data_IF_205755351029
#
_entry.id   IF_205755351029
#
_cell.length_a   1.000
_cell.length_b   1.000
_cell.length_c   1.000
_cell.angle_alpha   90.00
_cell.angle_beta   90.00
_cell.angle_gamma   90.00
#
_symmetry.space_group_name_H-M   'P 1'
#
loop_
_entity.id
_entity.type
_entity.pdbx_description
1 polymer ?
#
# COMPACT_ATOMS: atom_id res chain seq x y z
N UNK A 1 -73.73 -6.92 -39.76
CA UNK A 1 -72.40 -6.66 -41.26
C UNK A 1 -71.07 -6.57 -40.21
N UNK A 2 -70.10 -7.32 -40.41
CA UNK A 2 -68.64 -7.88 -39.94
C UNK A 2 -67.76 -6.75 -40.85
N UNK A 3 -67.77 -5.81 -39.84
CA UNK A 3 -66.57 -4.65 -40.49
C UNK A 3 -65.23 -5.28 -41.06
N UNK A 4 -65.05 -4.87 -41.66
CA UNK A 4 -63.70 -5.06 -42.94
C UNK A 4 -62.30 -5.33 -41.90
N UNK A 5 -61.93 -6.34 -42.55
CA UNK A 5 -60.16 -6.52 -41.74
C UNK A 5 -59.20 -5.20 -42.03
N UNK A 6 -59.64 -4.25 -43.14
CA UNK A 6 -58.83 -3.19 -42.79
C UNK A 6 -59.33 -2.47 -42.20
N UNK A 7 -60.18 -1.84 -41.91
CA UNK A 7 -61.00 -1.05 -40.56
C UNK A 7 -60.28 -1.78 -39.29
N UNK A 8 -60.36 -2.94 -39.09
CA UNK A 8 -59.89 -3.05 -37.95
C UNK A 8 -57.93 -3.13 -37.69
N UNK A 9 -57.15 -3.14 -38.72
CA UNK A 9 -56.14 -2.64 -38.57
C UNK A 9 -55.52 -1.26 -38.81
N UNK A 10 -56.80 -0.60 -38.94
CA UNK A 10 -56.35 1.01 -39.31
C UNK A 10 -57.08 1.45 -38.01
N UNK A 11 -57.63 1.01 -37.68
CA UNK A 11 -58.26 1.64 -35.58
C UNK A 11 -56.89 0.65 -34.73
N UNK A 12 -56.40 -0.29 -35.27
CA UNK A 12 -55.31 -0.85 -34.39
C UNK A 12 -54.18 0.37 -34.24
N UNK A 13 -54.28 0.48 -35.87
CA UNK A 13 -52.83 1.78 -36.02
C UNK A 13 -52.72 2.68 -35.21
N UNK A 14 -53.61 3.96 -35.32
CA UNK A 14 -54.45 4.83 -34.89
C UNK A 14 -53.98 4.79 -33.47
N UNK A 15 -54.64 3.44 -32.47
CA UNK A 15 -54.70 3.00 -31.42
C UNK A 15 -52.87 3.33 -30.43
N UNK A 16 -52.56 2.41 -31.76
CA UNK A 16 -50.84 1.81 -31.36
C UNK A 16 -50.12 3.67 -31.39
N UNK A 17 -50.65 4.34 -32.17
CA UNK A 17 -49.37 5.61 -32.44
C UNK A 17 -49.77 6.48 -31.55
N UNK A 18 -51.64 6.97 -31.19
CA UNK A 18 -51.61 7.34 -29.59
C UNK A 18 -50.85 6.98 -28.19
N UNK A 19 -50.95 5.85 -27.54
CA UNK A 19 -50.26 4.89 -26.96
C UNK A 19 -48.80 5.16 -26.89
N UNK A 20 -48.02 5.50 -28.37
CA UNK A 20 -46.79 5.25 -28.66
C UNK A 20 -46.31 7.16 -28.02
N UNK A 21 -47.15 8.24 -28.45
CA UNK A 21 -46.99 9.38 -28.21
C UNK A 21 -46.97 9.88 -26.38
N UNK A 22 -48.00 9.15 -25.76
CA UNK A 22 -48.01 8.95 -24.73
C UNK A 22 -46.82 8.35 -23.45
N UNK A 23 -45.98 7.06 -24.35
CA UNK A 23 -45.13 6.83 -23.97
C UNK A 23 -44.29 7.30 -24.02
N UNK A 24 -43.54 8.29 -25.01
CA UNK A 24 -42.98 9.19 -25.56
C UNK A 24 -42.57 10.04 -24.49
N UNK A 25 -43.43 10.91 -23.86
CA UNK A 25 -43.75 11.72 -22.92
C UNK A 25 -43.10 11.49 -21.32
N UNK A 26 -43.51 9.99 -21.05
CA UNK A 26 -43.72 9.34 -19.95
C UNK A 26 -41.48 9.00 -20.03
N UNK A 27 -41.53 8.55 -21.21
CA UNK A 27 -40.28 7.74 -20.89
C UNK A 27 -38.93 8.56 -21.86
N UNK A 28 -38.71 9.50 -22.05
CA UNK A 28 -38.06 10.09 -23.31
C UNK A 28 -36.96 9.61 -23.74
N UNK A 29 -36.75 9.31 -24.98
CA UNK A 29 -35.68 8.84 -26.04
C UNK A 29 -35.21 7.49 -25.59
N UNK A 30 -36.71 6.58 -25.90
CA UNK A 30 -36.46 5.21 -26.42
C UNK A 30 -36.32 5.04 -27.51
N UNK A 31 -35.64 4.26 -28.34
CA UNK A 31 -35.80 3.67 -29.69
C UNK A 31 -37.25 3.79 -30.39
N UNK A 32 -37.64 4.59 -31.48
CA UNK A 32 -39.01 4.15 -31.92
C UNK A 32 -39.65 2.57 -32.03
N UNK A 33 -38.29 1.77 -31.92
CA UNK A 33 -38.99 0.22 -32.20
C UNK A 33 -39.14 -0.49 -30.69
N UNK A 34 -38.44 0.47 -29.30
CA UNK A 34 -38.91 0.11 -28.08
C UNK A 34 -39.85 0.70 -27.27
N UNK A 35 -40.89 1.73 -28.06
CA UNK A 35 -41.87 2.01 -28.25
C UNK A 35 -43.44 1.63 -28.92
N UNK A 36 -43.11 0.96 -30.26
CA UNK A 36 -43.77 0.25 -30.73
C UNK A 36 -43.99 -0.89 -30.20
N UNK A 37 -42.43 -1.70 -29.98
CA UNK A 37 -42.66 -2.96 -28.41
C UNK A 37 -43.93 -2.84 -27.56
N UNK A 38 -43.90 -1.47 -26.76
CA UNK A 38 -44.44 -1.61 -25.65
C UNK A 38 -45.95 -0.91 -25.75
N UNK A 39 -45.96 -0.33 -27.07
CA UNK A 39 -47.65 0.52 -27.64
C UNK A 39 -48.45 -0.50 -28.02
N UNK A 40 -47.72 -1.86 -28.53
CA UNK A 40 -49.00 -3.07 -29.45
C UNK A 40 -49.09 -4.22 -28.15
N UNK A 41 -48.99 -3.96 -26.75
CA UNK A 41 -49.27 -4.98 -25.66
C UNK A 41 -48.38 -5.94 -25.22
N UNK A 42 -47.11 -5.86 -26.45
CA UNK A 42 -45.88 -6.91 -26.15
C UNK A 42 -45.72 -7.14 -25.15
N UNK A 43 -45.60 -6.36 -24.11
CA UNK A 43 -44.95 -6.63 -22.85
C UNK A 43 -45.01 -7.90 -22.35
N UNK A 44 -46.16 -9.08 -22.35
CA UNK A 44 -46.04 -10.54 -22.64
C UNK A 44 -45.04 -11.33 -22.88
N UNK A 45 -44.03 -10.57 -23.60
CA UNK A 45 -42.95 -11.50 -24.11
C UNK A 45 -41.64 -11.31 -23.20
N UNK A 46 -40.77 -12.12 -23.15
CA UNK A 46 -39.64 -12.06 -22.35
C UNK A 46 -38.29 -11.60 -23.61
N UNK A 47 -38.82 -11.70 -24.72
CA UNK A 47 -37.62 -10.78 -25.36
C UNK A 47 -38.05 -9.30 -25.44
N UNK A 48 -39.09 -8.78 -25.32
CA UNK A 48 -39.65 -7.28 -25.45
C UNK A 48 -38.96 -6.88 -24.11
N UNK A 49 -39.44 -7.23 -23.21
CA UNK A 49 -38.71 -6.86 -21.60
C UNK A 49 -37.54 -6.93 -21.57
N UNK A 50 -36.66 -7.59 -21.71
CA UNK A 50 -35.19 -7.79 -22.03
C UNK A 50 -34.57 -6.83 -22.92
N UNK A 51 -35.42 -6.23 -23.66
CA UNK A 51 -34.65 -5.49 -24.86
C UNK A 51 -34.60 -4.31 -24.28
N UNK A 52 -35.89 -3.78 -23.68
CA UNK A 52 -35.66 -2.44 -23.32
C UNK A 52 -35.44 -2.77 -21.72
N UNK A 53 -34.88 -3.41 -21.24
CA UNK A 53 -33.92 -3.72 -20.00
C UNK A 53 -32.65 -3.39 -20.28
N UNK A 54 -31.80 -4.22 -21.49
CA UNK A 54 -30.84 -4.03 -21.82
C UNK A 54 -30.65 -2.17 -22.80
N UNK A 55 -31.46 -1.93 -23.10
CA UNK A 55 -31.42 -0.82 -23.61
C UNK A 55 -31.06 0.14 -22.67
N UNK A 56 -32.15 0.19 -21.43
CA UNK A 56 -31.87 0.83 -20.55
C UNK A 56 -30.49 0.97 -19.45
N UNK A 57 -29.86 0.04 -19.28
CA UNK A 57 -29.10 -0.69 -19.03
C UNK A 57 -27.77 -0.26 -19.22
N UNK A 58 -28.14 -0.72 -21.09
CA UNK A 58 -26.53 0.37 -21.82
C UNK A 58 -26.52 1.83 -21.25
N UNK A 59 -27.97 2.73 -21.81
CA UNK A 59 -28.26 3.81 -21.14
C UNK A 59 -27.51 4.18 -19.66
N UNK A 60 -27.79 3.53 -18.80
CA UNK A 60 -27.78 3.61 -17.47
C UNK A 60 -26.15 3.57 -17.22
N UNK A 61 -25.27 2.29 -18.26
CA UNK A 61 -23.69 2.20 -18.56
C UNK A 61 -23.61 3.72 -19.07
N UNK A 62 -23.86 4.26 -20.08
CA UNK A 62 -23.51 5.08 -20.58
C UNK A 62 -23.11 6.89 -20.05
N UNK A 63 -24.40 6.76 -19.43
CA UNK A 63 -24.85 7.93 -18.29
C UNK A 63 -23.59 7.70 -17.44
N UNK A 64 -23.04 6.40 -16.98
CA UNK A 64 -22.30 6.55 -16.02
C UNK A 64 -20.85 7.06 -16.50
N UNK A 65 -20.06 6.26 -17.52
CA UNK A 65 -19.20 6.71 -17.96
C UNK A 65 -18.93 8.00 -18.35
N UNK A 66 -20.07 9.01 -19.14
CA UNK A 66 -19.94 10.25 -19.30
C UNK A 66 -19.66 10.97 -18.30
N UNK A 67 -20.68 10.57 -17.10
CA UNK A 67 -20.07 11.62 -15.63
C UNK A 67 -19.33 11.26 -15.25
N UNK A 68 -18.48 10.19 -15.46
CA UNK A 68 -16.86 9.94 -14.72
C UNK A 68 -16.00 10.58 -15.81
N UNK A 69 -16.27 10.97 -17.07
CA UNK A 69 -15.39 12.70 -17.99
C UNK A 69 -15.51 13.02 -17.42
N UNK A 70 -16.52 13.66 -17.17
CA UNK A 70 -17.13 15.10 -16.69
C UNK A 70 -16.41 15.41 -15.05
N UNK A 71 -16.82 14.05 -14.51
CA UNK A 71 -15.81 14.27 -12.96
C UNK A 71 -14.34 14.22 -13.12
N UNK A 72 -13.60 13.69 -14.28
CA UNK A 72 -12.40 13.75 -14.10
C UNK A 72 -11.99 14.96 -15.15
N UNK A 73 -12.69 15.48 -16.12
CA UNK A 73 -12.32 16.85 -16.65
C UNK A 73 -12.63 17.73 -15.03
N UNK A 74 -13.32 18.08 -14.06
CA UNK A 74 -13.64 18.47 -12.99
C UNK A 74 -12.14 18.69 -12.29
N UNK A 75 -11.81 17.69 -12.16
CA UNK A 75 -10.28 17.14 -11.52
C UNK A 75 -9.21 17.77 -11.94
N UNK A 76 -8.96 17.16 -12.95
CA UNK A 76 -8.02 17.76 -13.97
C UNK A 76 -7.89 19.53 -14.04
N UNK A 77 -8.89 20.07 -14.19
CA UNK A 77 -9.06 21.76 -14.32
C UNK A 77 -8.77 22.26 -12.79
N UNK A 78 -9.21 21.10 -11.89
CA UNK A 78 -9.18 22.35 -10.44
C UNK A 78 -7.55 21.79 -9.96
N UNK A 79 -7.18 20.67 -10.19
CA UNK A 79 -5.36 20.55 -9.90
C UNK A 79 -4.73 21.53 -10.96
N UNK A 80 -5.36 21.70 -12.48
CA UNK A 80 -4.56 23.20 -12.85
C UNK A 80 -4.54 24.90 -12.34
N UNK A 81 -5.52 24.47 -11.29
CA UNK A 81 -5.74 26.16 -10.50
C UNK A 81 -6.85 26.72 -11.11
N UNK A 82 -7.53 26.36 -11.85
CA UNK A 82 -8.54 27.23 -12.70
C UNK A 82 -9.95 27.56 -12.24
N UNK A 83 -10.05 28.32 -12.27
CA UNK A 83 -11.43 29.26 -11.63
C UNK A 83 -12.59 28.36 -12.15
N UNK A 84 -12.99 28.41 -10.61
CA UNK A 84 -14.56 27.87 -10.92
C UNK A 84 -15.38 28.26 -11.90
N UNK A 85 -15.75 29.44 -12.85
CA UNK A 85 -16.42 29.60 -13.24
C UNK A 85 -16.00 28.67 -15.18
N UNK A 86 -14.99 28.79 -15.02
CA UNK A 86 -14.24 27.55 -16.18
C UNK A 86 -14.65 26.86 -16.18
N UNK A 87 -14.20 26.34 -14.82
CA UNK A 87 -14.85 24.89 -14.74
C UNK A 87 -16.24 24.18 -14.53
N UNK A 88 -17.38 25.19 -14.42
CA UNK A 88 -19.07 25.21 -14.83
C UNK A 88 -18.97 25.22 -15.77
N UNK A 89 -18.44 26.52 -16.72
CA UNK A 89 -19.00 26.18 -17.87
C UNK A 89 -18.30 24.93 -18.84
N UNK A 90 -16.75 24.37 -18.38
CA UNK A 90 -16.45 23.47 -19.34
C UNK A 90 -17.07 21.56 -19.47
N UNK A 91 -18.26 22.02 -17.71
CA UNK A 91 -18.90 20.81 -17.25
C UNK A 91 -20.05 20.97 -18.37
N UNK A 92 -20.80 22.62 -17.72
CA UNK A 92 -21.76 22.88 -19.00
C UNK A 92 -22.17 22.43 -20.40
N UNK A 93 -21.01 22.84 -21.25
CA UNK A 93 -20.76 22.03 -22.39
C UNK A 93 -20.38 20.45 -22.38
N UNK A 94 -20.40 19.82 -21.92
CA UNK A 94 -20.34 18.33 -21.59
C UNK A 94 -22.11 18.26 -21.91
N UNK A 95 -22.73 17.29 -22.52
CA UNK A 95 -23.60 16.20 -22.28
C UNK A 95 -24.55 15.73 -20.85
N UNK A 96 -23.80 16.17 -19.81
CA UNK A 96 -24.08 16.12 -18.64
C UNK A 96 -23.80 16.96 -17.67
N UNK A 97 -24.16 18.15 -17.53
CA UNK A 97 -24.12 19.40 -16.52
C UNK A 97 -23.79 18.80 -15.41
N UNK A 98 -22.61 18.33 -14.45
CA UNK A 98 -22.68 18.74 -13.36
C UNK A 98 -23.67 19.65 -12.46
N UNK A 99 -24.24 19.33 -11.54
CA UNK A 99 -24.76 20.70 -10.87
C UNK A 99 -23.57 21.71 -9.79
N UNK A 100 -23.12 22.56 -9.54
CA UNK A 100 -22.19 23.65 -9.43
C UNK A 100 -21.68 23.21 -7.98
N UNK A 101 -22.55 22.03 -7.18
CA UNK A 101 -22.45 21.62 -5.90
C UNK A 101 -22.14 20.71 -5.90
N UNK A 102 -22.29 20.07 -6.99
CA UNK A 102 -21.69 18.44 -7.17
C UNK A 102 -19.94 18.77 -7.60
N UNK A 103 -19.81 19.89 -8.44
CA UNK A 103 -18.14 20.11 -8.72
C UNK A 103 -17.73 20.66 -7.09
N UNK A 104 -18.64 21.51 -6.39
CA UNK A 104 -17.91 21.71 -5.04
C UNK A 104 -17.37 20.85 -4.33
N UNK A 105 -18.43 19.86 -3.82
CA UNK A 105 -18.24 18.72 -3.38
C UNK A 105 -16.88 17.69 -3.79
N UNK A 106 -16.94 17.93 -4.65
CA UNK A 106 -15.70 16.82 -5.28
C UNK A 106 -14.52 17.38 -5.23
N UNK A 107 -14.44 18.79 -5.48
CA UNK A 107 -13.43 19.51 -5.14
C UNK A 107 -12.45 19.77 -3.74
N UNK A 108 -13.63 19.43 -2.78
CA UNK A 108 -13.66 19.15 -1.15
C UNK A 108 -12.89 17.94 -0.80
N UNK A 109 -13.98 16.92 -1.49
CA UNK A 109 -13.49 15.67 -1.51
C UNK A 109 -11.78 15.17 -2.18
N UNK A 110 -11.45 16.21 -2.92
CA UNK A 110 -9.95 15.92 -3.91
C UNK A 110 -8.91 16.32 -2.61
N UNK A 111 -9.22 17.50 -2.20
CA UNK A 111 -8.44 18.36 -0.97
C UNK A 111 -8.30 17.60 0.37
N UNK A 112 -9.50 17.09 0.29
CA UNK A 112 -9.47 15.82 1.91
C UNK A 112 -8.70 14.81 1.55
N UNK A 113 -8.46 14.26 0.01
CA UNK A 113 -7.50 13.39 -0.06
C UNK A 113 -6.14 13.63 -0.55
N UNK A 114 -6.11 14.74 -0.81
CA UNK A 114 -4.45 15.42 -0.84
C UNK A 114 -4.16 15.37 0.29
N UNK A 115 -4.51 15.88 1.38
CA UNK A 115 -4.20 15.70 2.65
C UNK A 115 -4.00 14.76 3.45
N UNK A 116 -5.02 13.48 3.18
CA UNK A 116 -4.40 12.21 3.86
C UNK A 116 -3.59 11.42 2.52
N UNK A 117 -3.56 11.94 1.75
CA UNK A 117 -1.87 11.42 0.83
C UNK A 117 -0.91 11.98 1.70
N UNK A 118 -1.02 13.19 2.11
CA UNK A 118 0.36 13.94 2.68
C UNK A 118 0.83 13.15 3.72
N UNK A 119 -0.76 13.04 5.02
CA UNK A 119 -0.74 12.32 6.43
C UNK A 119 -0.23 10.85 6.21
N UNK A 120 -0.48 10.29 5.37
CA UNK A 120 -0.14 8.92 5.34
C UNK A 120 1.38 8.69 4.78
N UNK A 121 1.84 9.39 4.00
CA UNK A 121 3.32 9.85 3.47
C UNK A 121 3.83 10.32 4.49
N UNK A 122 3.29 11.22 5.00
CA UNK A 122 4.71 11.91 6.22
C UNK A 122 4.45 10.44 7.28
N UNK A 123 3.40 10.02 7.53
CA UNK A 123 3.58 8.86 8.79
C UNK A 123 4.34 7.17 8.05
N UNK A 124 4.18 7.00 7.21
CA UNK A 124 5.33 6.33 6.61
C UNK A 124 6.53 6.05 6.74
N UNK A 125 6.99 7.55 6.28
CA UNK A 125 8.21 8.11 6.79
C UNK A 125 9.27 7.68 8.06
N UNK A 126 7.88 8.48 8.56
CA UNK A 126 8.33 8.68 10.12
C UNK A 126 8.23 6.72 10.67
N UNK A 127 7.64 5.99 10.43
CA UNK A 127 7.62 4.45 10.73
C UNK A 127 9.08 3.97 10.14
N UNK A 128 8.95 4.08 8.79
CA UNK A 128 10.78 4.25 8.21
C UNK A 128 11.80 4.51 8.97
N UNK A 129 11.91 5.71 9.73
CA UNK A 129 13.14 5.97 10.38
C UNK A 129 13.20 5.10 11.59
N UNK A 130 11.78 4.71 12.55
CA UNK A 130 11.64 4.17 13.71
C UNK A 130 12.39 2.70 13.66
N UNK A 131 11.84 2.06 12.12
CA UNK A 131 12.54 1.04 11.81
C UNK A 131 13.97 0.94 12.18
N UNK A 132 14.35 1.80 11.14
CA UNK A 132 16.00 2.23 10.78
C UNK A 132 16.44 2.16 11.98
N UNK A 133 16.15 3.14 12.95
CA UNK A 133 16.81 3.41 14.33
C UNK A 133 16.38 2.17 15.08
N UNK A 134 15.43 1.30 15.26
CA UNK A 134 15.45 -0.11 15.46
C UNK A 134 16.64 -0.84 14.99
N UNK A 135 16.97 -0.64 13.99
CA UNK A 135 17.48 -2.26 12.80
C UNK A 135 19.43 -1.80 13.52
N UNK A 136 19.83 -0.16 13.80
CA UNK A 136 20.71 0.12 14.52
C UNK A 136 21.25 0.19 15.56
N UNK A 137 20.49 0.20 16.64
CA UNK A 137 20.64 -0.21 17.84
C UNK A 137 20.65 -1.87 18.12
N UNK A 138 20.07 -2.54 17.42
CA UNK A 138 20.15 -4.23 17.05
C UNK A 138 21.53 -4.87 16.60
N UNK A 139 21.98 -3.35 16.03
CA UNK A 139 23.60 -3.99 15.31
C UNK A 139 24.33 -3.66 16.55
N UNK A 140 24.47 -2.14 17.11
CA UNK A 140 25.48 -2.09 18.10
C UNK A 140 24.98 -2.85 19.67
N UNK A 141 24.00 -3.36 19.89
CA UNK A 141 23.68 -4.26 20.91
C UNK A 141 24.31 -5.94 20.32
N UNK A 142 24.36 -6.13 19.33
CA UNK A 142 25.25 -6.93 18.82
C UNK A 142 26.83 -7.12 18.48
N UNK A 143 27.26 -6.26 18.14
CA UNK A 143 28.55 -5.42 18.19
C UNK A 143 28.97 -5.75 19.59
N UNK A 144 28.41 -5.01 20.53
CA UNK A 144 28.78 -5.02 21.91
C UNK A 144 28.73 -6.19 22.47
N UNK A 145 27.94 -7.44 22.38
CA UNK A 145 28.32 -8.68 23.12
C UNK A 145 29.32 -9.67 22.31
N UNK A 146 29.34 -9.11 21.07
CA UNK A 146 30.85 -9.98 19.99
C UNK A 146 32.20 -8.96 21.25
N UNK A 147 32.18 -8.19 21.37
CA UNK A 147 33.39 -7.10 21.79
C UNK A 147 33.39 -8.05 23.34
N UNK A 148 32.33 -8.29 24.10
CA UNK A 148 32.26 -8.63 25.34
C UNK A 148 33.13 -9.61 25.37
N UNK A 149 32.21 -10.96 24.30
CA UNK A 149 33.09 -12.48 24.30
C UNK A 149 34.54 -12.30 24.13
N UNK A 150 35.17 -11.20 23.28
CA UNK A 150 36.27 -11.12 22.77
C UNK A 150 37.01 -11.08 23.69
N UNK A 151 36.43 -9.55 25.14
CA UNK A 151 36.95 -9.43 26.08
C UNK A 151 37.33 -10.87 27.05
N UNK A 152 36.25 -11.39 27.37
CA UNK A 152 36.51 -12.86 28.32
C UNK A 152 37.31 -13.52 27.19
N UNK A 153 37.57 -13.63 26.23
CA UNK A 153 38.29 -14.43 25.84
C UNK A 153 40.22 -14.74 26.25
N UNK A 154 40.43 -12.72 25.75
CA UNK A 154 41.70 -12.16 26.19
C UNK A 154 41.92 -11.99 27.91
N UNK A 155 40.75 -11.91 28.52
CA UNK A 155 40.73 -12.25 29.88
C UNK A 155 41.40 -13.27 30.45
N UNK A 156 40.65 -14.56 29.98
CA UNK A 156 40.81 -16.09 29.86
C UNK A 156 42.14 -16.47 29.72
N UNK A 157 42.83 -16.12 28.45
CA UNK A 157 44.56 -15.79 27.75
C UNK A 157 45.33 -15.42 29.04
N UNK A 158 44.59 -14.28 29.41
CA UNK A 158 45.80 -13.32 29.99
C UNK A 158 45.89 -14.23 31.20
N UNK A 159 44.78 -14.62 31.89
CA UNK A 159 44.95 -15.82 33.23
C UNK A 159 45.60 -17.28 33.01
N UNK A 160 45.79 -17.25 31.91
CA UNK A 160 46.79 -18.67 31.29
C UNK A 160 48.14 -18.33 31.34
N UNK A 161 48.39 -17.24 30.89
CA UNK A 161 50.20 -16.46 30.95
C UNK A 161 50.16 -16.30 31.81
N UNK A 162 49.75 -15.67 32.89
CA UNK A 162 50.11 -15.38 34.37
C UNK A 162 50.23 -16.75 35.23
N UNK A 163 49.51 -17.76 34.63
CA UNK A 163 50.10 -19.35 35.27
C UNK A 163 51.54 -19.78 34.73
N UNK A 164 51.33 -19.60 33.35
CA UNK A 164 52.77 -19.68 33.03
C UNK A 164 53.54 -19.16 33.29
N UNK A 165 54.01 -17.94 33.39
CA UNK A 165 55.20 -16.96 33.98
C UNK A 165 55.03 -17.21 35.56
N UNK A 166 53.98 -17.35 36.25
CA UNK A 166 53.99 -17.86 37.97
C UNK A 166 54.76 -19.17 37.62
N UNK A 167 54.77 -20.02 37.37
CA UNK A 167 55.27 -21.60 37.17
C UNK A 167 56.62 -21.30 36.29
N UNK A 168 57.55 -20.40 35.64
CA UNK A 168 58.79 -20.47 35.08
C UNK A 168 59.51 -19.26 36.42
N UNK A 169 58.65 -18.71 36.97
CA UNK A 169 59.12 -17.96 38.09
C UNK A 169 59.45 -18.83 39.27
N UNK A 170 58.61 -19.92 39.73
CA UNK A 170 59.14 -20.92 40.51
C UNK A 170 60.19 -21.81 40.08
N UNK A 171 59.86 -22.33 39.10
CA UNK A 171 61.44 -23.39 38.47
C UNK A 171 62.55 -22.69 38.17
N UNK A 172 62.83 -20.94 37.81
CA UNK A 172 64.17 -20.53 38.41
C UNK A 172 64.65 -20.25 40.03
N UNK A 173 63.18 -19.58 40.72
CA UNK A 173 63.28 -19.81 42.32
C UNK A 173 63.99 -21.03 42.62
N UNK A 174 63.52 -22.41 42.17
CA UNK A 174 64.06 -23.50 42.39
C UNK A 174 65.58 -23.98 42.03
N UNK A 175 66.01 -23.30 41.00
CA UNK A 175 66.73 -23.74 39.81
C UNK A 175 67.79 -22.72 41.13
N UNK A 176 67.84 -21.81 41.45
CA UNK A 176 68.49 -21.04 42.36
C UNK A 176 69.25 -21.73 43.59
N UNK A 177 67.95 -21.85 44.34
CA UNK A 177 68.49 -22.66 45.51
C UNK A 177 68.86 -23.98 45.65
N UNK A 178 68.75 -25.06 44.55
CA UNK A 178 69.40 -25.95 43.92
C UNK A 178 71.14 -25.64 43.72
N UNK A 179 71.09 -24.35 43.10
CA UNK A 179 72.38 -24.64 42.95
C UNK A 179 72.93 -23.62 44.21
N UNK A 180 72.66 -22.85 45.78
CA UNK A 180 72.84 -22.49 46.29
C UNK A 180 73.33 -23.95 47.49
N UNK A 181 72.44 -25.01 47.45
CA UNK A 181 72.50 -26.02 48.33
C UNK A 181 74.04 -26.95 47.68
N UNK A 182 74.13 -27.34 46.04
CA UNK A 182 75.60 -27.66 45.52
C UNK A 182 76.61 -26.57 45.65
N UNK A 183 76.36 -25.26 46.02
CA UNK A 183 77.37 -24.41 46.64
C UNK A 183 77.75 -25.04 48.29
N UNK A 184 76.69 -25.26 49.36
CA UNK A 184 76.98 -25.47 50.28
C UNK A 184 77.52 -26.80 50.51
N UNK A 185 77.09 -28.18 49.44
CA UNK A 185 77.67 -29.05 49.73
C UNK A 185 78.79 -29.60 48.76
N UNK A 186 79.36 -28.21 48.32
CA UNK A 186 81.34 -28.54 48.42
C UNK A 186 81.86 -28.83 49.05
N UNK A 187 82.19 -30.13 49.35
CA UNK A 187 83.21 -30.76 50.41
C UNK A 187 83.27 -29.58 50.98
N UNK A 188 83.76 -29.00 52.04
CA UNK A 188 85.15 -28.41 53.09
C UNK A 188 86.44 -29.20 52.47
N UNK A 189 86.94 -29.12 51.63
CA UNK A 189 88.33 -29.58 51.17
C UNK A 189 88.87 -29.92 52.58
N UNK A 190 88.92 -31.37 52.81
CA UNK A 190 89.31 -32.52 53.72
C UNK A 190 90.69 -31.98 53.88
N UNK A 191 91.40 -31.33 55.16
CA UNK A 191 92.60 -30.76 55.24
C UNK A 191 93.93 -31.61 54.75
N UNK A 192 94.84 -31.46 53.87
CA UNK A 192 95.53 -32.53 53.34
C UNK A 192 96.21 -33.02 54.47
N UNK A 193 96.02 -34.62 54.19
CA UNK A 193 96.54 -35.55 55.86
C UNK A 193 97.90 -35.48 55.50
N UNK A 194 98.75 -34.84 56.84
CA UNK A 194 100.17 -34.61 57.19
C UNK A 194 100.50 -36.21 57.42
N UNK A 195 101.30 -36.87 56.97
CA UNK A 195 101.52 -37.67 57.01
C UNK A 195 102.85 -37.35 58.48
N UNK A 196 102.69 -37.77 59.56
CA UNK A 196 104.23 -37.81 60.54
C UNK A 196 103.66 -39.11 61.43
#
# INVERSE_FOLDING_TARGET
MAPSPSSLFRSLQASAFSSSIRLRALLPGLSPMAYALLALGISSYPFAASFVANHLRARAKAKKTRVKASIQIVHTLANAGVSRKVVAYAVAVTDYPLSVRHVESLRRIGEKNKALRKFIAARKQKDRQKLAEKRRREAEDAEDRRMDEERQKLEEEKRRLERIVKHERAVKLFGDVVNELRQLQRPQSCPPRTRN
#
